data_IF_689501918796
#
_entry.id   IF_689501918796
#
_cell.length_a   1.000
_cell.length_b   1.000
_cell.length_c   1.000
_cell.angle_alpha   90.00
_cell.angle_beta   90.00
_cell.angle_gamma   90.00
#
_symmetry.space_group_name_H-M   'P 1'
#
loop_
_entity.id
_entity.type
_entity.pdbx_description
1 polymer ?
#
# COMPACT_ATOMS: atom_id res chain seq x y z
N UNK A 1 -17.72 9.39 -8.15
CA UNK A 1 -16.25 9.45 -6.57
C UNK A 1 -15.40 8.28 -7.22
N UNK A 2 -13.77 8.28 -7.13
CA UNK A 2 -13.00 7.36 -7.04
C UNK A 2 -12.31 6.80 -5.65
N UNK A 3 -12.68 5.55 -4.71
CA UNK A 3 -12.69 5.49 -3.68
C UNK A 3 -11.42 4.42 -3.66
N UNK A 4 -10.58 4.05 -3.19
CA UNK A 4 -9.38 3.32 -3.36
C UNK A 4 -9.83 2.15 -2.21
N UNK A 5 -10.08 0.79 -2.21
CA UNK A 5 -10.72 0.26 -1.50
C UNK A 5 -9.04 -0.91 -0.69
N UNK A 6 -8.63 -1.10 -1.28
CA UNK A 6 -7.42 -1.87 -1.30
C UNK A 6 -5.94 -1.46 -2.08
N UNK A 7 -5.06 -1.65 -1.49
CA UNK A 7 -3.84 -2.06 -2.11
C UNK A 7 -2.81 -2.80 -1.94
N UNK A 8 -2.17 -3.65 -2.73
CA UNK A 8 -1.38 -5.23 -2.50
C UNK A 8 -0.36 -4.94 -3.13
N UNK A 9 0.67 -5.04 -2.88
CA UNK A 9 2.14 -5.36 -3.85
C UNK A 9 2.14 -6.56 -3.76
N UNK A 10 2.62 -7.56 -4.73
CA UNK A 10 2.71 -9.11 -4.46
C UNK A 10 3.44 -9.74 -5.48
N UNK A 11 4.44 -10.50 -5.31
CA UNK A 11 5.02 -10.92 -6.50
C UNK A 11 5.31 -10.17 -7.90
N UNK A 12 6.16 -9.00 -7.64
CA UNK A 12 6.24 -8.32 -8.99
C UNK A 12 5.11 -7.54 -9.74
N UNK A 13 3.95 -7.39 -8.82
CA UNK A 13 2.41 -6.96 -9.29
C UNK A 13 2.06 -6.26 -8.23
N UNK A 14 1.49 -4.67 -8.55
CA UNK A 14 0.87 -4.26 -7.23
C UNK A 14 -0.99 -4.31 -8.12
N UNK A 15 -1.43 -4.47 -7.08
CA UNK A 15 -3.05 -4.38 -7.38
C UNK A 15 -3.36 -3.48 -6.62
N UNK A 16 -4.78 -2.65 -7.16
CA UNK A 16 -5.40 -1.47 -6.35
C UNK A 16 -6.72 -2.06 -6.91
N UNK A 17 -7.74 -2.02 -5.51
CA UNK A 17 -9.25 -2.45 -5.98
C UNK A 17 -9.68 -1.00 -5.64
N UNK A 18 -10.47 -0.63 -6.16
CA UNK A 18 -11.49 0.49 -5.84
C UNK A 18 -12.75 0.60 -6.14
N UNK A 19 -13.58 1.43 -5.65
CA UNK A 19 -15.00 1.77 -5.86
C UNK A 19 -15.56 3.08 -6.96
N UNK A 20 -15.78 3.10 -7.80
CA UNK A 20 -16.18 4.36 -8.31
C UNK A 20 -17.67 4.45 -8.65
N UNK A 21 -18.76 5.72 -7.90
CA UNK A 21 -19.57 5.70 -8.62
C UNK A 21 -20.22 6.25 -9.50
N UNK A 22 -21.77 5.53 -10.04
CA UNK A 22 -22.16 5.95 -11.43
C UNK A 22 -23.02 6.85 -11.06
N UNK A 23 -23.27 7.58 -12.03
CA UNK A 23 -24.71 8.79 -12.52
C UNK A 23 -25.35 8.22 -11.89
N UNK A 24 -26.11 6.89 -12.07
CA UNK A 24 -27.31 6.88 -11.60
C UNK A 24 -27.31 6.44 -10.03
N UNK A 25 -26.16 6.66 -9.47
CA UNK A 25 -26.21 6.63 -7.85
C UNK A 25 -25.38 5.09 -7.07
N UNK A 26 -25.30 4.29 -8.43
CA UNK A 26 -24.76 3.06 -8.07
C UNK A 26 -23.33 2.64 -7.63
N UNK A 27 -22.97 1.82 -7.41
CA UNK A 27 -21.29 1.59 -6.94
C UNK A 27 -20.86 0.71 -7.78
N UNK A 28 -20.19 0.91 -8.61
CA UNK A 28 -19.14 0.38 -9.29
C UNK A 28 -18.04 -0.31 -8.33
N UNK A 29 -17.69 -2.21 -8.28
CA UNK A 29 -16.40 -2.26 -7.93
C UNK A 29 -15.22 -2.32 -9.18
N UNK A 30 -13.88 -2.07 -8.86
CA UNK A 30 -13.33 -2.63 -9.89
C UNK A 30 -11.27 -3.22 -9.31
N UNK A 31 -10.83 -3.88 -9.89
CA UNK A 31 -9.72 -4.22 -9.81
C UNK A 31 -8.08 -3.99 -10.89
N UNK A 32 -7.22 -3.27 -10.78
CA UNK A 32 -6.39 -3.12 -11.85
C UNK A 32 -5.33 -3.38 -11.46
N UNK A 33 -4.27 -4.76 -12.22
CA UNK A 33 -3.70 -5.03 -11.79
C UNK A 33 -2.12 -4.61 -12.63
N UNK A 34 -0.80 -4.20 -12.10
CA UNK A 34 0.21 -3.87 -13.29
C UNK A 34 0.94 -4.70 -12.65
N UNK A 35 2.64 -4.92 -13.79
CA UNK A 35 3.88 -5.43 -13.83
C UNK A 35 4.63 -4.38 -14.02
N UNK A 36 4.16 -2.92 -14.20
CA UNK A 36 5.03 -2.11 -14.49
C UNK A 36 6.03 -1.58 -13.26
N UNK A 37 6.62 -0.35 -13.46
CA UNK A 37 7.93 -0.23 -12.15
C UNK A 37 6.72 0.63 -11.16
N UNK A 38 6.46 0.54 -10.00
CA UNK A 38 5.92 1.91 -9.28
C UNK A 38 6.88 3.18 -9.05
N UNK A 39 6.19 4.20 -9.04
CA UNK A 39 7.29 5.17 -8.71
C UNK A 39 7.49 5.55 -7.13
N UNK A 40 9.01 5.87 -7.03
CA UNK A 40 9.32 5.66 -5.63
C UNK A 40 8.32 6.51 -4.52
N UNK A 41 7.55 7.34 -4.82
CA UNK A 41 6.75 8.78 -4.07
C UNK A 41 5.60 6.88 -3.87
N UNK A 42 4.89 6.40 -4.40
CA UNK A 42 3.97 5.31 -4.08
C UNK A 42 4.82 4.13 -3.41
N UNK A 43 5.98 3.81 -3.68
CA UNK A 43 6.39 3.04 -2.54
C UNK A 43 6.48 3.00 -1.67
N UNK A 44 7.28 4.71 -1.53
CA UNK A 44 8.02 5.17 -0.01
C UNK A 44 6.04 5.38 0.63
N UNK A 45 5.60 6.11 0.03
CA UNK A 45 3.75 5.64 1.09
C UNK A 45 3.55 4.67 1.57
N UNK A 46 4.08 2.97 1.09
CA UNK A 46 3.51 1.92 0.46
C UNK A 46 3.95 1.41 2.33
N UNK A 47 5.51 2.13 1.47
CA UNK A 47 5.95 1.44 2.64
C UNK A 47 6.30 2.27 3.95
N UNK A 48 5.95 3.37 4.67
CA UNK A 48 5.40 3.60 5.94
C UNK A 48 4.01 3.40 6.40
N UNK A 49 3.66 2.06 5.99
CA UNK A 49 2.83 1.55 6.23
C UNK A 49 2.82 0.77 7.42
N UNK A 50 4.34 0.16 7.44
CA UNK A 50 5.18 -0.63 8.29
C UNK A 50 5.11 0.47 9.70
N UNK A 51 5.17 1.34 9.55
CA UNK A 51 5.21 2.68 11.12
C UNK A 51 3.91 2.71 11.27
N UNK A 52 2.44 2.34 11.02
CA UNK A 52 1.26 2.38 11.50
C UNK A 52 1.58 1.47 11.64
N UNK A 53 2.01 -0.25 11.40
CA UNK A 53 1.85 -1.25 12.21
C UNK A 53 2.74 -1.40 13.35
N UNK A 54 3.67 -0.60 13.57
CA UNK A 54 4.50 -0.65 14.38
C UNK A 54 4.25 0.20 15.97
N UNK A 55 3.92 1.49 15.12
CA UNK A 55 3.00 2.18 16.87
C UNK A 55 2.08 1.67 16.87
N UNK A 56 1.35 0.70 16.69
CA UNK A 56 0.09 0.37 16.71
C UNK A 56 0.20 -1.39 18.05
N UNK A 57 1.81 -1.81 17.49
CA UNK A 57 1.87 -3.00 17.80
C UNK A 57 3.57 -2.97 18.33
N UNK A 58 3.70 -2.58 19.50
CA UNK A 58 4.72 -2.51 20.52
C UNK A 58 5.65 -3.36 20.41
N UNK A 59 5.15 -4.99 20.58
CA UNK A 59 5.94 -5.58 20.19
C UNK A 59 6.58 -6.51 19.38
N UNK A 60 6.28 -5.70 18.34
CA UNK A 60 6.79 -5.89 16.71
C UNK A 60 7.84 -5.01 16.59
N UNK A 61 8.18 -4.49 17.53
CA UNK A 61 9.10 -3.00 17.48
C UNK A 61 10.72 -3.62 17.31
N UNK A 62 10.51 -4.81 18.45
CA UNK A 62 12.14 -5.87 18.74
C UNK A 62 12.26 -6.45 17.09
N UNK A 63 11.37 -7.10 16.46
CA UNK A 63 11.42 -7.62 15.40
C UNK A 63 11.26 -7.00 13.59
N UNK A 64 11.04 -5.56 14.04
CA UNK A 64 10.68 -4.20 12.94
C UNK A 64 11.65 -4.76 11.59
N UNK A 65 12.56 -5.39 11.57
CA UNK A 65 13.71 -5.27 10.19
C UNK A 65 13.10 -7.18 9.72
N UNK A 66 12.29 -7.27 10.10
CA UNK A 66 11.88 -8.95 10.01
C UNK A 66 10.14 -8.68 9.77
N UNK A 67 9.67 -7.72 9.23
CA UNK A 67 8.23 -7.14 9.69
C UNK A 67 8.31 -6.92 8.07
N UNK A 68 7.38 -7.56 7.31
CA UNK A 68 6.96 -6.75 5.84
C UNK A 68 5.83 -6.49 5.65
N UNK A 69 5.03 -5.28 5.40
CA UNK A 69 3.61 -5.32 4.79
C UNK A 69 3.35 -5.11 3.56
N UNK A 70 2.50 -5.72 3.18
CA UNK A 70 1.75 -6.33 1.64
C UNK A 70 1.02 -5.85 1.12
N UNK A 71 -0.11 -5.54 1.77
CA UNK A 71 -1.20 -4.72 1.89
C UNK A 71 -1.82 -3.90 2.97
N UNK A 72 -2.71 -3.47 2.42
CA UNK A 72 -3.60 -2.65 2.87
C UNK A 72 -5.40 -3.02 2.71
N UNK A 73 -6.51 -2.50 3.45
CA UNK A 73 -7.26 -2.20 3.07
C UNK A 73 -8.25 -1.15 3.64
N UNK A 74 -8.98 -0.69 3.12
CA UNK A 74 -9.26 0.78 3.29
C UNK A 74 -11.15 0.99 3.74
N UNK A 75 -11.82 1.33 4.65
CA UNK A 75 -13.03 1.47 4.56
C UNK A 75 -13.27 2.63 4.65
N UNK A 76 -14.75 3.12 4.13
CA UNK A 76 -15.00 4.56 3.99
C UNK A 76 -16.13 4.49 4.60
N UNK A 77 -17.21 5.78 5.19
CA UNK A 77 -18.09 6.11 6.43
C UNK A 77 -17.91 5.07 7.39
N UNK A 78 -18.81 5.01 8.08
CA UNK A 78 -19.74 4.75 9.37
C UNK A 78 -20.24 5.62 10.44
N UNK A 79 -20.69 4.78 11.35
CA UNK A 79 -21.32 5.61 12.43
C UNK A 79 -21.60 6.44 12.92
N UNK A 80 -20.61 7.41 12.36
CA UNK A 80 -19.85 8.43 12.70
C UNK A 80 -18.66 9.59 11.73
N UNK A 81 -19.01 8.90 10.27
CA UNK A 81 -17.96 9.39 9.80
C UNK A 81 -18.76 9.50 7.98
N UNK A 82 -18.67 10.57 7.61
CA UNK A 82 -19.13 10.94 5.88
C UNK A 82 -18.85 9.85 5.18
N UNK A 83 -19.69 9.54 4.23
CA UNK A 83 -19.40 8.16 3.47
C UNK A 83 -18.11 8.88 2.86
N UNK A 84 -17.40 9.53 2.31
CA UNK A 84 -16.30 10.10 1.64
C UNK A 84 -14.85 9.66 2.77
N UNK A 85 -15.06 9.81 3.81
CA UNK A 85 -13.65 10.33 4.69
C UNK A 85 -13.71 8.47 4.90
N UNK A 86 -12.25 8.30 5.08
CA UNK A 86 -11.83 6.82 5.49
C UNK A 86 -11.91 6.92 7.16
N UNK A 87 -12.64 5.92 7.39
CA UNK A 87 -12.99 5.31 9.31
C UNK A 87 -12.19 4.27 9.69
N UNK A 88 -12.08 3.56 8.81
CA UNK A 88 -11.34 2.37 9.26
C UNK A 88 -10.13 1.95 8.32
N UNK A 89 -8.83 1.11 8.43
CA UNK A 89 -7.91 0.04 7.56
C UNK A 89 -7.61 -1.38 8.65
N UNK A 90 -7.50 -2.06 7.61
CA UNK A 90 -6.60 -3.26 8.10
C UNK A 90 -5.16 -3.48 7.17
N UNK A 91 -4.51 -3.83 8.07
CA UNK A 91 -2.99 -3.97 7.27
C UNK A 91 -2.43 -5.32 8.05
N UNK A 92 -1.75 -6.37 6.53
CA UNK A 92 -1.50 -7.08 6.15
C UNK A 92 -0.30 -7.68 6.03
N UNK A 93 0.78 -8.55 6.77
CA UNK A 93 1.92 -8.61 7.11
C UNK A 93 2.78 -10.15 7.19
N UNK A 94 3.77 -10.04 6.83
CA UNK A 94 4.71 -11.17 7.03
C UNK A 94 5.69 -10.71 7.89
N UNK A 95 6.22 -11.98 9.09
CA UNK A 95 7.41 -11.94 10.05
C UNK A 95 7.95 -13.27 9.26
N UNK A 96 9.25 -12.62 9.34
CA UNK A 96 10.40 -13.74 9.19
C UNK A 96 10.98 -14.21 10.12
N UNK A 97 11.30 -15.74 10.46
CA UNK A 97 12.25 -15.66 10.87
C UNK A 97 13.47 -16.46 10.54
N UNK A 98 14.37 -16.17 11.16
CA UNK A 98 16.00 -17.00 11.10
C UNK A 98 15.89 -17.82 10.25
N UNK A 99 15.46 -18.68 10.45
CA UNK A 99 14.97 -20.50 10.19
C UNK A 99 14.17 -20.78 8.70
N UNK A 100 14.10 -19.58 8.31
CA UNK A 100 13.10 -19.40 7.29
C UNK A 100 11.38 -19.69 7.21
N UNK A 101 11.11 -20.03 8.58
CA UNK A 101 9.60 -20.04 9.05
C UNK A 101 9.33 -18.76 8.99
N UNK A 102 7.54 -18.04 7.99
CA UNK A 102 7.37 -17.26 7.70
C UNK A 102 5.46 -17.01 8.43
N UNK A 103 5.67 -16.24 9.23
CA UNK A 103 3.94 -15.85 9.91
C UNK A 103 3.52 -14.91 9.48
N UNK A 104 2.30 -14.98 8.87
CA UNK A 104 1.20 -13.76 8.85
C UNK A 104 0.69 -13.34 9.24
N UNK A 105 0.66 -12.08 9.40
CA UNK A 105 0.01 -11.11 10.52
C UNK A 105 -1.57 -10.38 9.55
N UNK A 106 -2.12 -10.44 10.13
CA UNK A 106 -3.55 -9.38 9.69
C UNK A 106 -4.10 -8.80 11.08
N UNK A 107 -4.32 -7.41 10.77
CA UNK A 107 -5.02 -6.78 11.67
C UNK A 107 -6.42 -6.55 12.14
N UNK A 108 -6.84 -7.07 12.94
CA UNK A 108 -8.20 -6.07 12.74
C UNK A 108 -8.75 -4.60 12.40
N UNK A 109 -9.73 -4.77 11.98
CA UNK A 109 -10.35 -3.18 12.02
C UNK A 109 -9.27 -2.40 12.89
N UNK A 110 -8.51 -1.60 12.49
CA UNK A 110 -8.06 -0.20 13.36
C UNK A 110 -9.07 0.94 12.56
N UNK A 111 -9.39 1.54 13.18
CA UNK A 111 -10.41 3.11 13.64
C UNK A 111 -9.48 4.01 13.13
N UNK A 112 -9.45 5.14 12.19
CA UNK A 112 -8.94 6.38 12.17
C UNK A 112 -9.28 7.25 12.99
N UNK A 113 -8.94 7.67 13.66
CA UNK A 113 -9.09 9.28 14.54
C UNK A 113 -9.80 9.90 13.80
N UNK A 114 -10.77 11.14 14.40
CA UNK A 114 -11.20 12.20 13.10
C UNK A 114 -9.76 13.35 13.32
N UNK A 115 -8.86 13.36 13.92
CA UNK A 115 -7.87 14.23 14.16
C UNK A 115 -7.06 14.45 12.70
N UNK A 116 -7.11 15.20 12.04
CA UNK A 116 -6.07 15.53 10.63
C UNK A 116 -4.90 15.18 10.98
N UNK A 117 -4.05 15.29 11.84
CA UNK A 117 -3.02 15.48 12.25
C UNK A 117 -2.62 13.36 12.76
N UNK A 118 -3.27 13.03 13.21
CA UNK A 118 -3.28 11.64 13.13
C UNK A 118 -2.21 10.59 11.65
N UNK A 119 -1.37 10.53 12.12
CA UNK A 119 -0.21 9.88 11.56
C UNK A 119 -0.79 9.20 10.57
N UNK A 120 -2.01 7.93 10.90
CA UNK A 120 -2.53 7.01 10.02
C UNK A 120 -3.07 8.21 8.96
N UNK A 121 -3.84 8.92 8.99
CA UNK A 121 -4.53 10.14 8.29
C UNK A 121 -3.28 10.34 7.35
N UNK A 122 -2.49 10.91 7.74
CA UNK A 122 -1.07 11.01 6.45
C UNK A 122 -0.96 10.25 6.17
N UNK A 123 -0.29 8.80 6.25
CA UNK A 123 -0.08 8.25 5.30
C UNK A 123 -0.83 7.68 4.49
N UNK A 124 -2.13 7.29 4.97
CA UNK A 124 -3.59 6.42 4.14
C UNK A 124 -3.68 7.34 3.01
N UNK A 125 -3.67 9.08 2.89
CA UNK A 125 -3.80 9.96 2.30
C UNK A 125 -3.07 10.07 1.47
N UNK A 126 -1.63 9.82 1.56
CA UNK A 126 -0.66 10.13 0.99
C UNK A 126 -0.74 9.02 -0.41
N UNK A 127 -0.54 7.70 0.03
CA UNK A 127 -1.20 6.53 -0.18
C UNK A 127 -2.22 6.52 -1.29
N UNK A 128 -3.51 6.97 -1.25
CA UNK A 128 -4.71 7.12 -1.34
C UNK A 128 -4.44 7.70 -2.83
N UNK A 129 -3.88 8.79 -2.79
CA UNK A 129 -3.72 10.15 -3.45
C UNK A 129 -2.85 9.47 -4.41
N UNK A 130 -1.45 8.83 -4.39
CA UNK A 130 -0.75 8.72 -5.52
C UNK A 130 -1.27 6.89 -6.18
N UNK A 131 -2.22 6.37 -5.55
CA UNK A 131 -3.14 5.04 -5.69
C UNK A 131 -3.82 5.53 -6.86
N UNK A 132 -4.87 6.95 -6.60
CA UNK A 132 -5.63 7.75 -7.56
C UNK A 132 -4.92 8.30 -9.15
N UNK A 133 -3.50 8.96 -8.68
CA UNK A 133 -2.71 9.43 -9.62
C UNK A 133 -2.84 8.43 -10.90
N UNK A 134 -1.95 7.24 -10.14
CA UNK A 134 -2.18 5.68 -10.61
C UNK A 134 -3.65 5.39 -11.88
N UNK A 135 -4.83 5.29 -11.05
CA UNK A 135 -5.67 4.89 -11.67
C UNK A 135 -6.19 5.79 -12.98
N UNK A 136 -6.09 7.27 -12.80
CA UNK A 136 -6.31 8.20 -13.22
C UNK A 136 -5.67 8.19 -15.19
N UNK A 137 -3.81 7.70 -15.18
CA UNK A 137 -3.70 7.75 -16.50
C UNK A 137 -3.20 8.62 -16.45
N UNK A 138 -2.62 9.74 -15.37
CA UNK A 138 -1.91 10.79 -14.67
C UNK A 138 -0.58 10.31 -14.50
N UNK A 139 0.10 8.86 -14.75
CA UNK A 139 1.03 8.32 -15.25
C UNK A 139 1.17 8.10 -16.37
N UNK A 140 0.33 7.64 -17.61
CA UNK A 140 0.75 7.49 -18.19
C UNK A 140 1.23 8.67 -19.45
N UNK A 141 0.37 9.81 -19.19
CA UNK A 141 0.83 11.16 -19.82
C UNK A 141 1.75 11.81 -19.19
N UNK A 142 2.02 11.89 -17.88
CA UNK A 142 3.60 12.20 -17.60
C UNK A 142 4.49 11.87 -18.53
N UNK A 143 4.56 9.94 -17.86
CA UNK A 143 5.40 9.51 -19.24
C UNK A 143 5.87 10.16 -20.35
N UNK A 144 4.71 10.35 -21.22
CA UNK A 144 4.84 11.23 -22.46
C UNK A 144 5.74 12.06 -22.55
N UNK A 145 5.80 12.89 -21.55
CA UNK A 145 6.42 14.02 -21.82
C UNK A 145 7.83 14.73 -21.05
N UNK A 146 8.20 12.98 -20.57
CA UNK A 146 9.91 13.47 -19.48
C UNK A 146 10.51 12.59 -20.35
N UNK A 147 11.27 13.66 -21.11
CA UNK A 147 12.14 13.29 -21.78
C UNK A 147 13.18 12.70 -20.56
N UNK A 148 13.72 11.38 -20.97
CA UNK A 148 14.74 10.32 -20.48
C UNK A 148 15.77 11.00 -20.10
N UNK A 149 16.20 11.53 -18.71
CA UNK A 149 17.50 11.83 -18.68
C UNK A 149 17.80 10.53 -18.83
N UNK A 150 19.40 10.95 -19.15
CA UNK A 150 20.85 10.05 -19.28
C UNK A 150 20.66 9.09 -18.08
N UNK A 151 21.02 7.29 -17.74
CA UNK A 151 21.75 7.04 -17.08
C UNK A 151 22.29 8.04 -16.00
N UNK A 152 22.15 8.41 -15.45
CA UNK A 152 23.65 8.84 -13.49
C UNK A 152 23.36 7.63 -12.47
N UNK A 153 24.34 6.59 -13.21
CA UNK A 153 24.75 6.04 -12.03
C UNK A 153 25.20 6.53 -10.63
N UNK A 154 24.56 6.49 -9.55
CA UNK A 154 24.56 6.58 -7.91
C UNK A 154 23.49 6.42 -6.93
N UNK A 155 23.91 6.61 -6.20
CA UNK A 155 24.14 5.05 -5.10
C UNK A 155 23.74 4.73 -3.63
N UNK A 156 23.67 3.54 -3.48
CA UNK A 156 23.65 3.21 -2.03
C UNK A 156 21.74 3.19 -1.40
N UNK A 157 21.23 4.44 -1.39
CA UNK A 157 19.82 4.71 -0.89
C UNK A 157 18.61 3.62 -1.53
N UNK A 158 19.26 3.79 -2.94
CA UNK A 158 17.81 2.46 -3.60
C UNK A 158 18.06 1.19 -2.89
N UNK A 159 19.01 0.49 -2.80
CA UNK A 159 18.83 -1.01 -2.28
C UNK A 159 18.14 -1.34 -0.84
N UNK A 160 18.04 -0.83 -0.08
CA UNK A 160 17.38 -0.78 0.86
C UNK A 160 15.92 -0.73 0.75
N UNK A 161 15.82 0.75 0.16
CA UNK A 161 14.26 0.79 -0.81
C UNK A 161 14.04 0.08 -1.73
N UNK A 162 14.66 -1.07 -2.15
CA UNK A 162 14.42 -1.98 -3.43
C UNK A 162 14.50 -3.53 -2.77
N UNK A 163 14.83 -3.48 -1.67
CA UNK A 163 14.62 -5.13 -0.45
C UNK A 163 13.76 -4.71 -0.30
N UNK A 164 13.18 -3.56 0.40
CA UNK A 164 11.97 -4.03 1.41
C UNK A 164 10.36 -4.31 0.46
N UNK A 165 10.46 -3.72 -0.72
CA UNK A 165 9.67 -3.32 -1.70
C UNK A 165 9.60 -5.03 -2.04
N UNK A 166 10.96 -5.63 -2.71
CA UNK A 166 10.91 -7.36 -3.00
C UNK A 166 10.61 -8.36 -2.03
N UNK A 167 11.13 -7.39 -0.87
CA UNK A 167 10.71 -8.77 0.82
C UNK A 167 9.30 -8.32 0.57
N UNK A 168 8.05 -6.99 0.07
CA UNK A 168 6.87 -6.95 0.16
C UNK A 168 6.01 -7.63 -1.00
N UNK A 169 6.84 -7.80 -2.21
CA UNK A 169 6.28 -9.13 -3.50
C UNK A 169 6.27 -10.10 -2.84
N UNK A 170 7.48 -10.26 -2.65
CA UNK A 170 7.48 -11.27 -2.20
C UNK A 170 7.14 -12.30 -1.03
N UNK A 171 6.36 -11.63 -0.19
CA UNK A 171 5.97 -12.24 0.55
C UNK A 171 4.69 -12.37 0.23
N UNK A 172 3.96 -12.02 -0.58
CA UNK A 172 2.33 -12.62 -1.03
C UNK A 172 3.16 -13.80 -2.55
N UNK A 173 4.11 -13.80 -2.94
CA UNK A 173 4.00 -15.01 -4.30
C UNK A 173 4.80 -15.99 -3.76
N UNK A 174 4.72 -16.11 -2.40
CA UNK A 174 5.01 -18.12 -1.61
C UNK A 174 3.94 -18.65 -1.43
N UNK A 175 2.94 -17.92 -1.69
CA UNK A 175 1.72 -18.68 -1.70
C UNK A 175 1.38 -20.25 -2.50
N UNK A 176 2.01 -20.15 -3.75
CA UNK A 176 2.06 -20.50 -5.43
C UNK A 176 2.73 -21.84 -5.17
N UNK A 177 3.76 -22.12 -4.43
CA UNK A 177 4.49 -23.19 -3.87
C UNK A 177 4.06 -24.35 -2.86
N UNK A 178 3.21 -24.76 -2.78
CA UNK A 178 2.60 -25.88 -2.17
C UNK A 178 1.17 -26.27 -2.74
N UNK A 179 1.55 -27.93 -3.58
CA UNK A 179 0.92 -28.32 -3.99
C UNK A 179 0.61 -28.17 -5.67
#
# INVERSE_FOLDING_TARGET
MIKITSIKISGGYYMFQYAKETEGGGTEYYSLESKDKPRPELITAFLRLKELLLEKFNTLKFGAKYVTVFAVRIKYGGKNCSKDKMSEYKLSGRVDNKESTTCKLETQSIKIGMKKEELANEILQALVNEGLLYIQGKRAQASLFEEQPERISETDAEDEFNEDFIAAADADSRQGAIQ
#
